data_IF_561744573006
#
_entry.id   IF_561744573006
#
_cell.length_a   1.000
_cell.length_b   1.000
_cell.length_c   1.000
_cell.angle_alpha   90.00
_cell.angle_beta   90.00
_cell.angle_gamma   90.00
#
_symmetry.space_group_name_H-M   'P 1'
#
loop_
_entity.id
_entity.type
_entity.pdbx_description
1 polymer ?
#
# COMPACT_ATOMS: atom_id res chain seq x y z
N UNK A 1 -7.30 9.97 -3.15
CA UNK A 1 -7.10 10.66 -2.56
C UNK A 1 -7.39 9.78 -1.05
N UNK A 2 -6.36 9.85 -0.35
CA UNK A 2 -7.07 8.89 1.40
C UNK A 2 -7.58 9.87 1.91
N UNK A 3 -8.58 10.92 1.95
CA UNK A 3 -9.52 11.95 2.72
C UNK A 3 -10.65 10.93 2.44
N UNK A 4 -11.17 11.16 3.39
CA UNK A 4 -11.85 11.86 4.95
C UNK A 4 -10.68 11.37 6.33
N UNK A 5 -10.75 9.49 5.70
CA UNK A 5 -10.08 9.17 7.09
C UNK A 5 -8.59 9.42 7.33
N UNK A 6 -7.96 9.44 5.87
CA UNK A 6 -6.05 10.04 6.75
C UNK A 6 -5.73 9.45 8.01
N UNK A 7 -5.69 7.87 7.83
CA UNK A 7 -5.04 7.48 9.16
C UNK A 7 -4.11 6.22 8.77
N UNK A 8 -3.58 5.63 9.35
CA UNK A 8 -2.37 4.25 9.01
C UNK A 8 -3.65 3.35 9.47
N UNK A 9 -4.21 2.13 9.11
CA UNK A 9 -5.39 1.39 9.72
C UNK A 9 -4.96 0.07 10.05
N UNK A 10 -3.43 -0.56 9.64
CA UNK A 10 -2.78 -2.00 9.66
C UNK A 10 -1.94 -1.62 8.35
N UNK A 11 -1.44 -2.90 8.56
CA UNK A 11 -0.07 -3.50 7.78
C UNK A 11 -0.11 -4.53 6.70
N UNK A 12 0.18 -5.47 6.33
CA UNK A 12 0.50 -6.48 5.73
C UNK A 12 1.99 -6.65 5.64
N UNK A 13 2.63 -8.35 4.72
CA UNK A 13 3.28 -8.20 4.48
C UNK A 13 3.40 -8.80 2.99
N UNK A 14 4.54 -8.62 2.49
CA UNK A 14 4.29 -8.82 0.91
C UNK A 14 4.57 -10.46 0.74
N UNK A 15 3.71 -11.14 -0.41
CA UNK A 15 3.86 -12.11 -0.49
C UNK A 15 4.88 -12.40 -1.24
N UNK A 16 4.57 -11.94 -2.90
CA UNK A 16 5.29 -11.92 -4.13
C UNK A 16 5.20 -10.46 -4.75
N UNK A 17 5.77 -10.12 -5.50
CA UNK A 17 5.83 -9.47 -6.80
C UNK A 17 6.13 -9.52 -7.68
N UNK A 18 5.02 -9.08 -8.86
CA UNK A 18 5.34 -9.78 -10.22
C UNK A 18 5.54 -8.78 -11.07
N UNK A 19 5.99 -8.71 -12.78
CA UNK A 19 6.46 -7.76 -13.20
C UNK A 19 5.65 -8.01 -14.52
N UNK A 20 5.27 -7.65 -15.46
CA UNK A 20 4.84 -7.67 -16.45
C UNK A 20 5.44 -7.02 -17.32
N UNK A 21 6.60 -6.95 -18.13
CA UNK A 21 6.92 -5.93 -18.79
C UNK A 21 6.29 -6.54 -20.45
N UNK A 22 6.51 -5.24 -21.34
CA UNK A 22 5.39 -5.27 -22.77
C UNK A 22 4.10 -5.25 -22.15
N UNK A 23 3.75 -4.44 -21.37
CA UNK A 23 2.32 -4.41 -20.86
C UNK A 23 1.08 -4.29 -21.77
N UNK A 24 1.84 -3.39 -23.17
CA UNK A 24 0.61 -3.47 -23.97
C UNK A 24 0.28 -4.68 -24.80
N UNK A 25 0.98 -5.86 -25.05
CA UNK A 25 0.75 -7.45 -25.46
C UNK A 25 0.51 -7.71 -23.87
N UNK A 26 0.92 -7.83 -22.86
CA UNK A 26 0.16 -8.75 -21.22
C UNK A 26 -1.17 -7.94 -20.69
N UNK A 27 -1.75 -7.07 -20.97
CA UNK A 27 -2.41 -5.91 -20.57
C UNK A 27 -3.72 -7.37 -19.99
N UNK A 28 -3.83 -7.86 -21.08
CA UNK A 28 -5.39 -8.79 -20.48
C UNK A 28 -4.70 -9.73 -19.48
N UNK A 29 -3.97 -10.56 -19.56
CA UNK A 29 -3.02 -11.64 -18.75
C UNK A 29 -2.57 -11.04 -17.52
N UNK A 30 -2.65 -9.25 -17.22
CA UNK A 30 -2.75 -9.15 -16.46
C UNK A 30 -3.50 -9.19 -15.39
N UNK A 31 -4.62 -8.52 -16.29
CA UNK A 31 -6.24 -8.04 -15.85
C UNK A 31 -6.38 -9.80 -15.38
N UNK A 32 -6.31 -10.70 -16.00
CA UNK A 32 -7.00 -11.84 -16.02
C UNK A 32 -6.83 -12.73 -14.69
N UNK A 33 -5.54 -11.87 -14.06
CA UNK A 33 -4.95 -12.73 -13.52
C UNK A 33 -4.80 -11.52 -11.92
N UNK A 34 -5.26 -10.51 -11.95
CA UNK A 34 -5.38 -9.87 -10.98
C UNK A 34 -7.01 -9.45 -10.40
N UNK A 35 -7.99 -9.35 -11.46
CA UNK A 35 -8.91 -9.00 -11.53
C UNK A 35 -10.14 -9.26 -10.39
N UNK A 36 -10.07 -10.56 -9.97
CA UNK A 36 -10.70 -11.01 -8.75
C UNK A 36 -9.87 -10.63 -7.07
N UNK A 37 -8.63 -10.30 -7.58
CA UNK A 37 -7.90 -9.74 -5.97
C UNK A 37 -7.97 -8.14 -5.64
N UNK A 38 -7.96 -7.68 -7.33
CA UNK A 38 -7.69 -6.10 -7.18
C UNK A 38 -8.23 -4.98 -6.67
N UNK A 39 -9.54 -5.72 -6.61
CA UNK A 39 -10.58 -4.58 -5.90
C UNK A 39 -10.81 -3.32 -6.81
N UNK A 40 -10.42 -3.23 -8.05
CA UNK A 40 -11.01 -2.11 -8.82
C UNK A 40 -11.66 -2.80 -9.89
N UNK A 41 -12.13 -1.61 -10.71
CA UNK A 41 -12.84 -2.30 -11.88
C UNK A 41 -11.97 -1.78 -13.02
N UNK A 42 -11.98 -2.71 -14.24
CA UNK A 42 -11.09 -2.83 -15.30
C UNK A 42 -11.14 -1.47 -16.14
N UNK A 43 -11.95 -0.75 -16.09
CA UNK A 43 -11.80 0.69 -16.66
C UNK A 43 -10.73 1.69 -15.99
N UNK A 44 -11.03 1.70 -14.50
CA UNK A 44 -9.57 2.15 -13.61
C UNK A 44 -8.12 1.54 -13.60
N UNK A 45 -8.29 0.32 -14.17
CA UNK A 45 -6.92 -0.36 -14.18
C UNK A 45 -6.43 -0.07 -15.73
N UNK A 46 -7.33 0.10 -16.64
CA UNK A 46 -7.41 0.53 -18.22
C UNK A 46 -6.58 1.60 -17.94
N UNK A 47 -7.28 2.48 -17.79
CA UNK A 47 -7.17 3.91 -17.36
C UNK A 47 -5.26 4.26 -16.51
N UNK A 48 -5.54 3.56 -15.36
CA UNK A 48 -3.97 4.02 -15.05
C UNK A 48 -2.45 3.21 -15.70
N UNK A 49 -3.01 2.08 -16.07
CA UNK A 49 -1.61 1.80 -17.20
C UNK A 49 -2.09 2.57 -18.90
N UNK A 50 -2.62 2.75 -19.23
CA UNK A 50 -3.27 3.28 -20.37
C UNK A 50 -1.68 3.31 -21.36
N UNK A 51 -0.34 4.10 -20.99
CA UNK A 51 0.71 4.08 -21.71
C UNK A 51 1.73 3.62 -20.71
N UNK A 52 2.00 2.68 -19.94
CA UNK A 52 2.32 2.05 -19.14
C UNK A 52 3.10 0.48 -19.58
N UNK A 53 4.39 0.70 -20.41
CA UNK A 53 5.28 -0.08 -20.86
C UNK A 53 4.97 -1.68 -19.82
N UNK A 54 5.16 -1.27 -18.56
CA UNK A 54 5.46 -2.47 -17.77
C UNK A 54 4.07 -2.28 -16.25
N UNK A 55 3.82 -3.34 -15.91
CA UNK A 55 3.02 -4.00 -14.86
C UNK A 55 3.35 -3.76 -13.68
N UNK A 56 3.20 -3.83 -12.57
CA UNK A 56 3.41 -4.67 -11.50
C UNK A 56 2.68 -5.27 -10.00
N UNK A 57 2.44 -5.97 -9.89
CA UNK A 57 1.47 -6.35 -9.04
C UNK A 57 2.23 -7.05 -7.95
N UNK A 58 1.87 -6.28 -6.99
CA UNK A 58 2.18 -6.32 -5.19
C UNK A 58 1.12 -7.30 -4.66
N UNK A 59 1.56 -9.14 -4.19
CA UNK A 59 0.43 -9.63 -3.72
C UNK A 59 0.73 -9.10 -2.68
N UNK A 60 -0.48 -9.34 -2.06
CA UNK A 60 0.18 -9.31 -0.02
C UNK A 60 -0.73 -10.53 0.47
N UNK A 61 -0.40 -10.97 1.54
CA UNK A 61 -0.44 -11.91 2.84
C UNK A 61 -0.65 -11.17 4.22
N UNK A 62 -1.18 -12.12 5.29
CA UNK A 62 -0.91 -11.98 6.76
C UNK A 62 -1.19 -10.27 6.96
N UNK A 63 -2.98 -10.21 6.54
CA UNK A 63 -3.28 -8.53 6.57
C UNK A 63 -3.50 -8.48 8.16
N UNK A 64 -3.11 -7.45 8.86
CA UNK A 64 -3.08 -7.30 10.09
C UNK A 64 -3.72 -5.63 10.01
N UNK A 65 -5.28 -5.57 10.65
CA UNK A 65 -5.66 -4.75 11.16
C UNK A 65 -5.98 -4.12 12.51
N UNK A 66 -5.17 -2.60 12.99
CA UNK A 66 -5.20 -2.36 14.15
C UNK A 66 -6.22 -1.94 14.62
N UNK A 67 -6.62 -2.22 16.16
CA UNK A 67 -7.37 -1.80 16.97
C UNK A 67 -7.73 -0.36 17.37
N UNK A 68 -6.69 0.21 17.05
CA UNK A 68 -6.15 1.23 16.83
C UNK A 68 -5.69 2.28 15.80
N UNK A 69 -6.24 2.73 15.28
CA UNK A 69 -6.01 3.69 13.73
C UNK A 69 -4.74 4.67 14.17
N UNK A 70 -3.72 4.98 13.52
CA UNK A 70 -3.06 6.17 13.43
C UNK A 70 -2.97 7.19 12.92
N UNK A 71 -3.78 8.30 13.55
CA UNK A 71 -4.30 9.47 12.46
C UNK A 71 -2.60 10.33 12.25
N UNK A 72 -3.08 11.04 10.83
CA UNK A 72 -2.42 11.69 10.45
C UNK A 72 -1.88 12.74 10.91
N UNK A 73 -2.55 13.44 11.94
CA UNK A 73 -2.10 14.24 12.83
C UNK A 73 -1.55 14.32 13.97
N UNK A 74 -1.35 13.11 14.23
CA UNK A 74 -0.75 12.31 15.21
C UNK A 74 0.52 12.22 15.36
N UNK A 75 0.64 11.36 13.70
CA UNK A 75 1.79 11.26 13.15
C UNK A 75 2.89 12.42 12.66
N UNK A 76 2.05 13.59 12.49
CA UNK A 76 2.66 14.95 12.32
C UNK A 76 3.61 15.25 12.81
N UNK A 77 2.87 15.34 14.14
CA UNK A 77 3.22 16.17 15.52
C UNK A 77 4.59 14.80 16.19
N UNK A 78 4.52 13.72 16.10
CA UNK A 78 6.16 13.14 16.20
C UNK A 78 6.98 12.30 15.55
N UNK A 79 6.74 12.81 14.13
CA UNK A 79 7.34 12.52 13.22
C UNK A 79 7.63 13.82 11.66
N UNK A 80 8.60 14.30 11.97
CA UNK A 80 8.68 15.50 11.26
C UNK A 80 8.52 15.11 9.59
N UNK A 81 8.15 16.42 9.22
CA UNK A 81 7.55 16.34 7.79
C UNK A 81 6.90 14.93 7.24
N UNK A 82 6.23 14.30 8.51
CA UNK A 82 5.74 13.28 7.90
C UNK A 82 3.99 13.25 6.79
N UNK A 83 4.65 13.04 5.98
CA UNK A 83 3.61 13.33 4.42
C UNK A 83 3.07 11.66 3.87
N UNK A 84 1.99 11.35 3.39
CA UNK A 84 1.29 10.17 2.88
C UNK A 84 2.13 9.79 1.84
N UNK A 85 2.89 9.29 1.48
CA UNK A 85 3.99 8.93 0.24
C UNK A 85 2.89 8.77 -1.24
N UNK A 86 3.57 9.22 -2.48
CA UNK A 86 2.65 9.14 -3.58
C UNK A 86 2.66 7.80 -3.71
N UNK A 87 3.94 6.99 -3.63
CA UNK A 87 3.87 5.28 -4.04
C UNK A 87 3.96 4.91 -2.68
N UNK A 88 5.14 4.47 -2.03
CA UNK A 88 5.54 3.89 -0.61
C UNK A 88 6.54 4.72 0.12
N UNK A 89 7.20 4.64 0.83
CA UNK A 89 8.36 4.98 2.01
C UNK A 89 8.76 4.87 2.94
N UNK A 90 9.94 4.05 3.19
CA UNK A 90 10.46 3.35 4.00
C UNK A 90 10.49 4.24 5.23
N UNK A 91 9.65 3.48 6.64
CA UNK A 91 10.12 3.60 8.21
C UNK A 91 11.45 3.61 8.69
N UNK A 92 11.82 4.80 9.08
CA UNK A 92 13.25 4.49 9.86
C UNK A 92 12.80 3.51 11.49
N UNK A 93 13.61 2.87 11.94
CA UNK A 93 13.26 2.61 13.44
C UNK A 93 12.67 3.17 14.18
N UNK A 94 13.08 4.65 14.56
CA UNK A 94 12.39 5.11 14.93
C UNK A 94 11.15 5.38 15.20
N UNK A 95 10.46 6.00 13.87
CA UNK A 95 8.91 5.88 13.46
C UNK A 95 8.71 5.00 13.54
N UNK A 96 8.76 3.44 13.08
CA UNK A 96 8.27 2.46 13.58
C UNK A 96 8.00 2.45 15.09
N UNK A 97 8.91 2.50 15.99
CA UNK A 97 8.06 2.65 17.46
C UNK A 97 7.76 3.61 17.91
N UNK A 98 7.72 4.92 16.98
CA UNK A 98 6.32 6.21 17.13
C UNK A 98 5.10 5.21 16.91
N UNK A 99 4.89 4.62 15.71
CA UNK A 99 3.60 4.17 15.23
C UNK A 99 3.06 3.03 16.17
N UNK A 100 4.20 1.95 16.39
CA UNK A 100 3.84 1.07 18.09
C UNK A 100 2.89 1.99 18.71
N UNK A 101 3.80 3.11 19.15
CA UNK A 101 3.19 3.53 20.43
C UNK A 101 1.77 4.36 19.94
N UNK A 102 1.51 4.69 19.12
CA UNK A 102 0.29 4.93 18.84
C UNK A 102 -0.54 4.51 18.25
N UNK A 103 -0.49 2.81 17.65
CA UNK A 103 -1.50 2.27 17.80
C UNK A 103 -1.71 0.88 18.84
N UNK A 104 -0.68 0.83 19.82
CA UNK A 104 -0.41 0.67 20.76
C UNK A 104 -0.52 -1.24 20.53
N UNK A 105 0.29 -1.39 19.82
CA UNK A 105 0.29 -2.50 19.20
C UNK A 105 1.74 -2.88 18.38
N UNK A 106 2.31 -4.10 18.64
CA UNK A 106 3.59 -4.40 17.74
C UNK A 106 3.45 -5.03 16.28
N UNK A 107 4.40 -4.15 15.86
CA UNK A 107 4.47 -4.56 14.25
C UNK A 107 5.26 -5.66 14.62
N UNK A 108 5.29 -7.11 14.22
CA UNK A 108 6.36 -8.28 13.93
C UNK A 108 6.62 -8.21 12.39
N UNK A 109 7.74 -7.60 12.03
CA UNK A 109 8.54 -7.37 11.10
C UNK A 109 9.45 -9.26 11.20
N UNK A 110 8.36 -10.29 10.64
CA UNK A 110 9.31 -11.44 10.40
C UNK A 110 10.19 -11.50 9.40
#
# INVERSE_FOLDING_TARGET
MSSPQQVIAGFFEVENIEIFENLPKQKNNFWDKIKNKAHIKEKDFNDYYKRASIGVAIFITKVHKFDNTAKLIKLKQKIKNFTPPQSYRYLKPKEIEILESIVKEKILVT
#
